data_IF_005812332381
#
_entry.id   IF_005812332381
#
_cell.length_a   1.000
_cell.length_b   1.000
_cell.length_c   1.000
_cell.angle_alpha   90.00
_cell.angle_beta   90.00
_cell.angle_gamma   90.00
#
_symmetry.space_group_name_H-M   'P 1'
#
loop_
_entity.id
_entity.type
_entity.pdbx_description
1 polymer ?
#
# COMPACT_ATOMS: atom_id res chain seq x y z
N UNK A 1 21.09 4.88 -13.26
CA UNK A 1 20.84 4.65 -11.61
C UNK A 1 19.49 3.74 -11.30
N UNK A 2 18.59 3.45 -11.94
CA UNK A 2 17.27 3.24 -12.17
C UNK A 2 17.37 1.65 -12.08
N UNK A 3 18.22 0.81 -12.17
CA UNK A 3 17.93 -0.28 -12.38
C UNK A 3 18.79 -1.02 -10.79
N UNK A 4 19.60 -0.47 -9.74
CA UNK A 4 19.43 -0.21 -8.72
C UNK A 4 18.65 -0.97 -7.67
N UNK A 5 17.67 0.13 -7.82
CA UNK A 5 16.23 0.46 -6.72
C UNK A 5 15.76 -0.64 -7.55
N UNK A 6 15.34 -1.16 -8.67
CA UNK A 6 14.31 -2.68 -9.17
C UNK A 6 15.13 -4.14 -8.52
N UNK A 7 15.98 -3.97 -8.65
CA UNK A 7 16.99 -5.34 -7.80
C UNK A 7 16.22 -5.61 -6.80
N UNK A 8 16.34 -4.34 -5.81
CA UNK A 8 15.88 -4.53 -4.58
C UNK A 8 14.66 -4.54 -4.10
N UNK A 9 14.06 -4.41 -5.20
CA UNK A 9 12.46 -4.35 -5.13
C UNK A 9 12.02 -6.09 -4.75
N UNK A 10 12.71 -6.48 -6.17
CA UNK A 10 12.53 -8.02 -6.13
C UNK A 10 13.17 -8.92 -5.12
N UNK A 11 14.66 -8.25 -4.50
CA UNK A 11 15.58 -8.89 -3.19
C UNK A 11 14.35 -8.58 -1.68
N UNK A 12 13.81 -7.82 -2.11
CA UNK A 12 13.36 -7.55 -0.54
C UNK A 12 11.78 -8.21 -0.61
N UNK A 13 10.86 -8.59 -1.65
CA UNK A 13 10.08 -9.99 -1.52
C UNK A 13 10.54 -11.05 -1.50
N UNK A 14 11.54 -11.43 -1.88
CA UNK A 14 12.67 -12.49 -1.32
C UNK A 14 13.28 -12.37 -0.15
N UNK A 15 13.42 -11.06 0.60
CA UNK A 15 13.80 -11.35 1.69
C UNK A 15 13.03 -11.19 2.55
N UNK A 16 11.56 -10.83 2.79
CA UNK A 16 10.42 -10.61 3.36
C UNK A 16 10.12 -12.41 3.11
N UNK A 17 9.96 -13.05 2.49
CA UNK A 17 9.96 -14.58 2.36
C UNK A 17 11.23 -15.62 2.73
N UNK A 18 12.19 -15.13 2.41
CA UNK A 18 13.27 -15.77 3.21
C UNK A 18 13.64 -15.59 4.37
N UNK A 19 13.67 -14.67 5.02
CA UNK A 19 13.91 -14.38 6.78
C UNK A 19 12.99 -15.03 7.58
N UNK A 20 12.02 -14.17 6.99
CA UNK A 20 10.45 -15.38 7.96
C UNK A 20 10.95 -16.45 8.17
N UNK A 21 11.32 -17.15 7.77
CA UNK A 21 11.65 -18.39 8.42
C UNK A 21 12.37 -19.00 9.34
N UNK A 22 13.57 -17.52 9.84
CA UNK A 22 14.11 -17.57 11.32
C UNK A 22 14.54 -16.28 11.32
N UNK A 23 13.77 -15.81 13.03
CA UNK A 23 14.52 -15.62 14.24
C UNK A 23 15.63 -14.21 13.82
N UNK A 24 14.95 -13.33 14.72
CA UNK A 24 15.47 -12.35 15.72
C UNK A 24 16.29 -11.16 15.29
N UNK A 25 16.02 -10.25 16.49
CA UNK A 25 16.45 -8.82 17.43
C UNK A 25 16.36 -7.65 16.76
N UNK A 26 16.22 -7.28 17.71
CA UNK A 26 16.17 -5.81 18.17
C UNK A 26 15.42 -4.55 17.40
N UNK A 27 14.58 -3.66 17.92
CA UNK A 27 14.54 -2.43 17.77
C UNK A 27 13.69 -1.70 19.10
N UNK A 28 14.62 -1.36 19.87
CA UNK A 28 14.04 0.00 21.36
C UNK A 28 12.95 0.60 21.07
N UNK A 29 12.09 0.45 21.85
CA UNK A 29 11.06 1.39 22.70
C UNK A 29 11.53 2.60 22.85
N UNK A 30 11.05 3.52 22.45
CA UNK A 30 11.29 5.10 23.08
C UNK A 30 9.60 5.10 23.72
N UNK A 31 10.08 5.33 25.22
CA UNK A 31 9.13 5.17 26.42
C UNK A 31 7.72 6.83 26.26
N UNK A 32 6.76 6.66 26.36
CA UNK A 32 6.11 7.59 25.85
C UNK A 32 5.05 6.91 27.32
N UNK A 33 4.12 7.63 28.01
CA UNK A 33 3.29 6.85 29.36
C UNK A 33 1.72 7.61 29.35
N UNK A 34 0.79 6.50 29.05
CA UNK A 34 -0.44 6.85 29.35
C UNK A 34 -1.41 6.11 29.68
N UNK A 35 -2.28 6.03 30.96
CA UNK A 35 -3.22 4.87 30.65
C UNK A 35 -3.58 3.34 30.69
N UNK A 36 -4.41 2.62 30.97
CA UNK A 36 -4.38 1.47 31.29
C UNK A 36 -5.67 0.46 30.37
N UNK A 37 -5.65 0.79 29.36
CA UNK A 37 -6.43 -0.16 28.82
C UNK A 37 -5.21 -1.93 28.42
N UNK A 38 -6.10 -2.91 28.17
CA UNK A 38 -5.62 -4.40 28.62
C UNK A 38 -4.75 -3.54 27.22
N UNK A 39 -3.27 -4.03 26.90
CA UNK A 39 -2.22 -3.84 26.06
C UNK A 39 -2.37 -5.32 25.33
N UNK A 40 -3.06 -5.37 24.27
CA UNK A 40 -2.98 -6.47 23.19
C UNK A 40 -1.50 -6.23 22.48
N UNK A 41 -0.85 -7.45 23.41
CA UNK A 41 0.88 -7.91 22.82
C UNK A 41 0.91 -7.27 20.89
N UNK A 42 1.35 -6.42 20.76
CA UNK A 42 1.76 -6.50 19.19
C UNK A 42 2.01 -8.21 18.71
N UNK A 43 1.77 -8.21 17.88
CA UNK A 43 2.27 -9.65 16.98
C UNK A 43 3.48 -9.23 17.10
N UNK A 44 4.38 -10.82 16.39
CA UNK A 44 5.77 -11.12 16.09
C UNK A 44 6.00 -10.34 14.66
N UNK A 45 5.20 -10.84 13.56
CA UNK A 45 4.86 -10.64 12.35
C UNK A 45 5.13 -8.83 12.39
N UNK A 46 5.84 -8.21 11.24
CA UNK A 46 5.78 -6.90 11.15
C UNK A 46 4.77 -6.86 10.46
N UNK A 47 3.70 -5.06 10.33
CA UNK A 47 2.74 -4.60 9.75
C UNK A 47 2.85 -5.08 8.53
N UNK A 48 3.62 -4.54 7.92
CA UNK A 48 3.93 -4.45 6.03
C UNK A 48 3.96 -6.27 5.81
N UNK A 49 4.78 -7.00 6.48
CA UNK A 49 4.50 -8.39 6.18
C UNK A 49 3.82 -8.99 6.00
N UNK A 50 2.53 -8.69 7.02
CA UNK A 50 1.38 -9.03 7.46
C UNK A 50 0.20 -8.55 6.54
N UNK A 51 0.61 -7.53 6.37
CA UNK A 51 -0.21 -6.39 4.74
C UNK A 51 -0.04 -7.24 3.90
N UNK A 52 1.43 -7.63 3.38
CA UNK A 52 1.71 -7.92 2.03
C UNK A 52 1.24 -9.38 1.53
N UNK A 53 0.69 -10.27 2.72
CA UNK A 53 0.77 -11.39 2.99
C UNK A 53 -1.09 -11.27 2.93
N UNK A 54 -1.66 -10.29 3.19
CA UNK A 54 -3.38 -9.95 3.45
C UNK A 54 -3.72 -10.84 4.69
N UNK A 55 -2.75 -10.77 6.04
CA UNK A 55 -3.15 -11.90 7.14
C UNK A 55 -4.06 -10.33 8.07
N UNK A 56 -4.93 -10.02 7.82
CA UNK A 56 -5.90 -9.43 8.27
C UNK A 56 -6.39 -9.38 10.14
N UNK A 57 -6.32 -10.83 10.54
CA UNK A 57 -6.22 -11.14 12.01
C UNK A 57 -4.70 -10.38 12.54
N UNK A 58 -3.94 -10.29 11.83
CA UNK A 58 -2.42 -10.02 12.50
C UNK A 58 -2.07 -8.28 12.12
N UNK A 59 -3.11 -7.79 11.21
CA UNK A 59 -2.92 -6.58 11.04
C UNK A 59 -4.12 -5.90 12.23
N UNK A 60 -4.90 -6.71 12.61
CA UNK A 60 -6.09 -6.01 13.73
C UNK A 60 -5.60 -6.15 15.47
N UNK A 61 -4.47 -7.17 14.84
CA UNK A 61 -3.63 -6.99 16.12
C UNK A 61 -2.47 -5.79 16.38
N UNK A 62 -2.26 -5.75 15.70
CA UNK A 62 -1.69 -4.27 15.25
C UNK A 62 -2.11 -3.32 15.75
N UNK A 63 -3.40 -2.53 14.65
CA UNK A 63 -4.43 -1.47 15.39
C UNK A 63 -4.07 -1.93 16.65
N UNK A 64 -4.78 -2.89 17.56
CA UNK A 64 -5.21 -2.99 18.59
C UNK A 64 -4.58 -2.85 19.82
N UNK A 65 -2.97 -3.18 19.75
CA UNK A 65 -1.71 -3.12 20.23
C UNK A 65 -1.39 -1.68 20.31
N UNK A 66 -1.75 -0.80 19.40
CA UNK A 66 -1.94 0.59 18.98
C UNK A 66 -0.26 1.02 18.37
N UNK A 67 0.24 -0.11 17.75
CA UNK A 67 1.52 0.19 16.95
C UNK A 67 1.23 0.86 15.72
N UNK A 68 2.70 1.61 15.39
CA UNK A 68 2.40 2.64 13.98
C UNK A 68 2.29 2.15 13.25
N UNK A 69 0.83 2.30 12.58
CA UNK A 69 0.14 2.12 11.33
C UNK A 69 0.58 2.77 10.17
N UNK A 70 1.81 3.97 10.74
CA UNK A 70 2.26 4.71 9.75
C UNK A 70 4.08 3.75 8.99
N UNK A 71 4.42 3.29 9.52
CA UNK A 71 5.87 3.19 9.37
C UNK A 71 6.13 2.91 7.83
N UNK A 72 7.23 3.50 7.22
CA UNK A 72 7.39 3.20 5.85
C UNK A 72 8.56 2.42 5.77
N UNK A 73 8.45 1.56 4.86
CA UNK A 73 9.30 0.11 4.72
C UNK A 73 10.99 0.91 3.82
N UNK A 74 11.40 0.43 4.32
CA UNK A 74 13.05 1.02 3.95
C UNK A 74 13.43 1.18 2.30
N UNK A 75 12.73 0.43 1.31
CA UNK A 75 12.76 0.42 0.06
C UNK A 75 11.96 1.72 -0.84
N UNK A 76 10.78 1.47 -0.49
CA UNK A 76 9.70 2.00 -1.58
C UNK A 76 8.91 2.88 -0.61
N UNK A 77 9.95 3.16 0.94
CA UNK A 77 8.82 4.38 1.32
C UNK A 77 7.24 3.75 1.68
N UNK A 78 6.90 3.06 0.85
CA UNK A 78 5.36 2.50 1.29
C UNK A 78 4.96 2.18 2.51
N UNK A 79 3.76 2.83 3.15
CA UNK A 79 3.17 2.87 4.49
C UNK A 79 2.69 1.09 4.52
N UNK A 80 2.42 0.30 5.11
CA UNK A 80 0.96 -0.63 5.54
C UNK A 80 0.01 -0.33 4.59
N UNK A 81 -0.49 0.66 4.29
CA UNK A 81 -1.98 1.22 3.82
C UNK A 81 -1.74 1.15 2.37
N UNK A 82 -0.80 1.80 1.67
CA UNK A 82 0.00 2.19 0.23
C UNK A 82 0.57 0.65 0.32
N UNK A 83 0.78 -0.41 0.79
CA UNK A 83 0.91 -1.21 0.63
C UNK A 83 -0.42 -2.95 -0.16
N UNK A 84 -1.29 -1.97 0.80
CA UNK A 84 -2.53 -3.21 0.67
C UNK A 84 -2.98 -2.79 -0.26
N UNK A 85 -2.59 -1.14 -1.24
CA UNK A 85 -3.21 -0.66 -2.08
C UNK A 85 -2.79 -1.49 -3.39
N UNK A 86 -1.66 -1.35 -3.16
CA UNK A 86 -0.56 -2.01 -4.00
C UNK A 86 -1.07 -3.37 -4.73
N UNK A 87 -1.13 -4.14 -3.36
CA UNK A 87 -1.34 -5.63 -3.67
C UNK A 87 -3.18 -6.02 -3.46
N UNK A 88 -3.89 -5.03 -3.52
CA UNK A 88 -5.42 -5.72 -3.78
C UNK A 88 -5.65 -6.02 -2.82
N UNK A 89 -5.10 -5.69 -1.08
CA UNK A 89 -5.74 -6.39 -0.22
C UNK A 89 -6.85 -5.43 0.68
N UNK A 90 -7.64 -5.76 0.20
CA UNK A 90 -9.14 -4.75 0.43
C UNK A 90 -9.27 -4.88 1.34
N UNK A 91 -9.37 -5.86 2.62
CA UNK A 91 -9.80 -5.68 3.81
C UNK A 91 -9.19 -5.83 4.75
N UNK A 92 -7.31 -5.60 4.69
CA UNK A 92 -6.41 -5.05 5.10
C UNK A 92 -6.55 -3.60 4.95
N UNK A 93 -6.44 -2.82 3.80
CA UNK A 93 -6.93 -1.43 3.60
C UNK A 93 -8.12 -0.70 4.02
N UNK A 94 -9.13 -1.50 3.75
CA UNK A 94 -10.16 -0.75 4.78
C UNK A 94 -9.81 -0.96 6.66
N UNK A 95 -9.59 -1.96 7.06
CA UNK A 95 -9.19 -1.87 8.61
C UNK A 95 -8.12 -0.71 8.56
N UNK A 96 -6.91 -0.63 8.04
CA UNK A 96 -6.31 0.69 8.29
C UNK A 96 -6.75 1.89 7.73
N UNK A 97 -7.26 1.57 6.95
CA UNK A 97 -8.38 2.94 7.03
C UNK A 97 -9.23 3.13 8.07
N UNK A 98 -9.97 3.05 8.25
CA UNK A 98 -11.19 2.73 10.19
C UNK A 98 -10.39 3.03 11.13
N UNK A 99 -9.08 2.49 11.10
CA UNK A 99 -7.87 2.85 11.99
C UNK A 99 -6.84 4.25 12.24
N UNK A 100 -7.80 5.00 11.17
CA UNK A 100 -7.40 6.32 11.05
C UNK A 100 -6.03 6.26 10.78
N UNK A 101 -5.20 5.44 9.79
CA UNK A 101 -4.03 5.46 9.17
C UNK A 101 -4.22 6.89 8.32
N UNK A 102 -2.67 7.49 8.20
CA UNK A 102 -2.41 8.28 7.43
C UNK A 102 -2.51 8.70 5.99
N UNK A 103 -3.37 8.75 5.63
CA UNK A 103 -4.07 8.85 4.26
C UNK A 103 -3.00 9.84 3.29
N UNK A 104 -2.32 10.72 3.76
CA UNK A 104 -1.36 11.71 3.26
C UNK A 104 0.28 11.36 2.89
N UNK A 105 0.35 10.54 3.61
CA UNK A 105 2.15 9.47 3.61
C UNK A 105 2.11 9.30 2.20
N UNK A 106 3.01 10.07 1.66
CA UNK A 106 4.10 9.53 0.39
C UNK A 106 4.91 8.86 0.45
N UNK A 107 4.96 7.56 -0.38
CA UNK A 107 6.22 6.99 -0.39
C UNK A 107 7.43 7.64 -1.54
N UNK A 108 8.25 7.00 -1.64
CA UNK A 108 9.71 7.33 -2.58
C UNK A 108 9.28 7.94 -3.95
N UNK A 109 8.30 7.01 -4.63
CA UNK A 109 7.68 7.79 -5.60
C UNK A 109 6.89 9.45 -5.57
N UNK A 110 6.38 9.67 -4.42
CA UNK A 110 6.02 10.73 -3.57
C UNK A 110 4.24 10.32 -3.93
N UNK A 111 3.96 8.78 -4.34
CA UNK A 111 2.41 8.69 -4.05
C UNK A 111 1.87 8.30 -2.97
N UNK A 112 0.47 8.48 -2.87
CA UNK A 112 -0.33 8.31 -1.37
C UNK A 112 -0.89 6.87 -1.75
N UNK A 113 -1.58 6.40 -0.54
CA UNK A 113 -2.12 5.38 -1.12
C UNK A 113 -3.63 5.80 -2.24
N UNK A 114 -4.27 7.06 -2.18
CA UNK A 114 -5.21 7.42 -3.36
C UNK A 114 -4.53 7.05 -4.65
N UNK A 115 -3.42 7.34 -4.76
CA UNK A 115 -2.10 6.91 -6.31
C UNK A 115 -2.44 5.51 -6.29
N UNK A 116 -1.76 5.12 -5.75
CA UNK A 116 -1.82 3.44 -6.09
C UNK A 116 -3.05 2.52 -6.01
N UNK A 117 -3.92 3.09 -5.58
CA UNK A 117 -5.58 2.45 -5.23
C UNK A 117 -5.87 2.81 -6.81
N UNK A 118 -5.79 4.21 -6.92
CA UNK A 118 -6.26 4.79 -8.85
C UNK A 118 -5.67 3.86 -9.21
N UNK A 119 -4.45 4.14 -9.57
CA UNK A 119 -3.17 3.49 -10.42
C UNK A 119 -3.56 2.10 -10.94
N UNK A 120 -3.70 1.36 -9.67
CA UNK A 120 -4.27 -0.40 -9.55
C UNK A 120 -5.23 -0.60 -9.73
N UNK A 121 -6.75 -0.03 -10.11
CA UNK A 121 -7.88 0.21 -9.83
C UNK A 121 -8.03 -0.55 -9.37
N UNK A 122 -7.76 -0.26 -7.87
CA UNK A 122 -8.89 -1.14 -6.70
C UNK A 122 -9.63 -0.11 -6.25
N UNK A 123 -11.20 -0.42 -7.07
CA UNK A 123 -12.29 0.30 -7.03
C UNK A 123 -13.00 1.10 -5.43
N UNK A 124 -12.99 -0.10 -5.07
CA UNK A 124 -13.33 -0.30 -3.51
C UNK A 124 -12.48 0.46 -2.04
N UNK A 125 -11.33 0.01 -2.56
CA UNK A 125 -10.61 0.79 -1.79
C UNK A 125 -10.22 2.41 -2.05
N UNK A 126 -10.42 2.44 -3.63
CA UNK A 126 -10.37 4.03 -3.87
C UNK A 126 -11.38 4.52 -3.30
N UNK A 127 -12.71 4.09 -3.40
CA UNK A 127 -13.99 4.82 -2.42
C UNK A 127 -13.71 4.41 -0.76
N UNK A 128 -13.37 3.91 -0.83
CA UNK A 128 -12.84 3.88 0.96
C UNK A 128 -12.03 5.31 1.22
N UNK A 129 -10.82 5.08 0.37
CA UNK A 129 -10.43 6.47 0.81
C UNK A 129 -10.80 8.27 0.67
N UNK A 130 -11.66 7.89 0.02
CA UNK A 130 -12.20 9.20 -1.02
C UNK A 130 -13.06 9.15 0.24
N UNK A 131 -14.23 8.41 0.88
CA UNK A 131 -15.34 8.70 1.92
C UNK A 131 -14.53 8.73 3.56
N UNK A 132 -13.11 8.51 3.56
CA UNK A 132 -12.65 8.79 4.82
C UNK A 132 -11.63 10.25 4.34
N UNK A 133 -11.97 11.12 3.66
CA UNK A 133 -11.10 12.52 3.00
C UNK A 133 -9.84 12.32 2.99
N UNK A 134 -9.20 11.52 1.94
CA UNK A 134 -8.17 11.51 1.07
C UNK A 134 -8.10 12.52 0.46
N UNK A 135 -6.73 13.34 0.49
CA UNK A 135 -6.58 14.75 -0.41
C UNK A 135 -6.33 14.14 -1.96
N UNK A 136 -6.89 14.60 -2.75
CA UNK A 136 -7.11 14.35 -4.14
C UNK A 136 -6.40 15.41 -4.69
N UNK A 137 -5.91 16.73 -4.41
CA UNK A 137 -4.79 17.43 -4.90
C UNK A 137 -3.45 17.35 -4.58
N UNK A 138 -3.24 16.56 -4.06
CA UNK A 138 -1.74 15.92 -3.95
C UNK A 138 -1.21 15.08 -5.33
N UNK A 139 -0.28 16.20 -5.23
CA UNK A 139 0.96 15.52 -6.61
C UNK A 139 2.00 14.37 -6.01
N UNK A 140 1.85 13.75 -7.35
CA UNK A 140 3.31 12.35 -7.23
C UNK A 140 4.46 13.32 -7.56
N UNK A 141 5.69 12.60 -7.34
CA UNK A 141 7.21 12.89 -8.21
C UNK A 141 6.61 12.98 -9.86
N UNK A 142 6.06 12.34 -10.16
CA UNK A 142 5.62 12.69 -12.16
C UNK A 142 4.86 14.22 -11.73
N UNK A 143 4.25 14.77 -10.67
CA UNK A 143 3.52 16.14 -10.86
C UNK A 143 2.00 15.91 -10.94
N UNK A 144 1.39 14.53 -10.92
CA UNK A 144 0.20 13.88 -11.68
C UNK A 144 -0.12 13.32 -9.96
N UNK A 145 -1.81 14.06 -9.88
CA UNK A 145 -2.38 13.96 -8.77
C UNK A 145 -3.11 11.90 -8.84
N UNK A 146 -4.38 11.98 -8.85
CA UNK A 146 -4.53 10.58 -8.08
C UNK A 146 -5.71 10.20 -9.74
N UNK A 147 -6.18 11.03 -10.15
CA UNK A 147 -7.07 11.08 -11.04
C UNK A 147 -6.16 11.53 -12.35
N UNK A 148 -5.07 12.21 -12.54
CA UNK A 148 -4.72 12.39 -13.82
C UNK A 148 -3.51 11.04 -13.62
N UNK A 149 -3.30 10.21 -12.53
CA UNK A 149 -2.59 8.55 -13.10
C UNK A 149 -3.57 7.41 -13.52
N UNK A 150 -4.68 8.00 -13.79
CA UNK A 150 -5.92 6.99 -14.05
C UNK A 150 -6.51 7.45 -15.36
N UNK A 151 -6.57 8.90 -16.22
CA UNK A 151 -6.87 9.33 -16.90
C UNK A 151 -6.28 8.52 -18.07
N UNK A 152 -4.51 8.52 -18.38
CA UNK A 152 -4.38 8.50 -19.32
C UNK A 152 -4.75 6.56 -20.04
N UNK A 153 -4.78 6.59 -21.40
CA UNK A 153 -4.97 5.34 -22.08
C UNK A 153 -4.36 4.39 -22.14
N UNK A 154 -5.27 3.33 -21.39
CA UNK A 154 -4.47 2.25 -20.77
C UNK A 154 -3.47 1.90 -21.89
N UNK A 155 -3.44 1.97 -23.51
CA UNK A 155 -2.62 1.73 -23.88
C UNK A 155 -0.85 2.18 -23.73
N UNK A 156 -1.06 3.39 -22.80
CA UNK A 156 0.03 4.38 -22.66
C UNK A 156 0.95 3.78 -21.22
N UNK A 157 0.25 3.51 -20.68
CA UNK A 157 0.33 2.91 -19.45
C UNK A 157 0.86 1.00 -19.03
N UNK A 158 0.49 0.33 -20.27
CA UNK A 158 0.70 -0.83 -20.21
C UNK A 158 1.49 -1.62 -20.17
N UNK A 159 2.42 -0.87 -20.80
CA UNK A 159 4.19 -1.35 -20.37
C UNK A 159 4.73 -1.05 -18.39
N UNK A 160 3.81 -0.09 -17.98
CA UNK A 160 4.34 -0.07 -16.19
C UNK A 160 3.40 -1.68 -16.13
N UNK A 161 2.42 -1.86 -16.50
CA UNK A 161 1.53 -3.22 -15.92
C UNK A 161 2.22 -4.36 -16.45
N UNK A 162 3.11 -4.47 -17.43
CA UNK A 162 3.68 -5.38 -18.23
C UNK A 162 4.93 -5.88 -17.00
N UNK A 163 5.83 -4.26 -17.14
CA UNK A 163 7.21 -4.68 -16.08
C UNK A 163 6.71 -5.25 -14.52
N UNK A 164 5.61 -4.57 -14.01
CA UNK A 164 5.14 -5.21 -12.46
C UNK A 164 4.60 -6.81 -12.83
N UNK A 165 3.76 -6.70 -13.80
CA UNK A 165 3.11 -8.75 -13.63
C UNK A 165 4.55 -9.31 -14.28
N UNK A 166 5.70 -9.22 -15.04
CA UNK A 166 7.11 -9.33 -14.73
C UNK A 166 7.58 -9.91 -13.49
N UNK A 167 7.55 -8.91 -12.80
CA UNK A 167 8.38 -8.35 -11.89
C UNK A 167 7.84 -9.33 -10.33
N UNK A 168 6.44 -9.42 -10.32
CA UNK A 168 5.24 -9.96 -9.52
C UNK A 168 4.98 -11.49 -9.72
N UNK A 169 4.77 -11.46 -11.17
CA UNK A 169 4.86 -12.69 -11.62
C UNK A 169 5.30 -14.27 -10.90
N UNK A 170 7.11 -14.26 -11.11
CA UNK A 170 7.19 -15.17 -10.07
C UNK A 170 6.93 -15.71 -8.89
N UNK A 171 6.25 -14.12 -8.24
CA UNK A 171 5.73 -14.77 -6.44
C UNK A 171 4.04 -14.90 -6.67
N UNK A 172 3.44 -14.99 -8.11
CA UNK A 172 2.36 -15.81 -8.04
C UNK A 172 0.95 -14.39 -8.22
N UNK A 173 2.01 -13.43 -7.77
CA UNK A 173 1.10 -12.29 -7.79
C UNK A 173 0.57 -11.47 -9.33
N UNK A 174 -0.13 -12.10 -10.33
CA UNK A 174 -0.39 -11.44 -11.56
C UNK A 174 -1.05 -10.35 -11.29
N UNK A 175 -1.16 -9.82 -12.34
CA UNK A 175 -2.10 -8.63 -12.42
C UNK A 175 -3.16 -9.03 -13.57
N UNK A 176 -4.37 -8.27 -12.94
CA UNK A 176 -5.67 -8.57 -14.05
C UNK A 176 -5.84 -7.50 -15.01
N UNK A 177 -5.00 -7.60 -16.37
CA UNK A 177 -5.04 -6.43 -17.19
C UNK A 177 -6.59 -6.28 -17.72
N UNK A 178 -7.57 -6.75 -17.84
CA UNK A 178 -8.89 -6.95 -18.34
C UNK A 178 -9.43 -5.97 -17.32
N UNK A 179 -9.63 -6.60 -15.90
CA UNK A 179 -9.77 -6.09 -15.22
C UNK A 179 -9.21 -4.38 -15.23
N UNK A 180 -7.97 -4.28 -14.94
CA UNK A 180 -7.34 -3.26 -15.06
C UNK A 180 -8.20 -2.56 -16.12
N UNK A 181 -7.95 -2.61 -17.22
CA UNK A 181 -8.63 -1.56 -18.53
C UNK A 181 -10.20 -1.07 -18.20
N UNK A 182 -10.56 -2.21 -17.62
CA UNK A 182 -12.27 -1.84 -17.82
C UNK A 182 -12.36 -0.61 -16.73
N UNK A 183 -11.39 -1.22 -15.63
CA UNK A 183 -12.02 -0.31 -14.09
C UNK A 183 -11.68 1.23 -14.03
N UNK A 184 -10.41 1.33 -15.25
CA UNK A 184 -9.45 2.33 -15.68
C UNK A 184 -10.69 4.04 -15.98
N UNK A 185 -11.52 3.67 -16.18
CA UNK A 185 -12.54 4.89 -16.28
C UNK A 185 -13.90 4.73 -15.55
N UNK A 186 -14.24 4.03 -14.97
CA UNK A 186 -14.57 3.96 -13.66
C UNK A 186 -14.36 4.91 -12.37
N UNK A 187 -12.94 4.56 -12.42
CA UNK A 187 -12.28 4.74 -10.91
C UNK A 187 -11.64 6.30 -11.57
N UNK A 188 -11.49 6.60 -12.73
CA UNK A 188 -11.23 8.12 -13.03
C UNK A 188 -12.82 8.88 -12.89
N UNK A 189 -13.88 8.86 -13.07
CA UNK A 189 -15.15 8.93 -12.88
C UNK A 189 -15.61 9.03 -11.06
N UNK A 190 -15.38 8.10 -10.32
CA UNK A 190 -15.13 8.30 -8.69
C UNK A 190 -14.23 9.71 -8.24
N UNK A 191 -13.38 9.34 -8.96
CA UNK A 191 -12.35 10.38 -9.23
C UNK A 191 -12.44 12.23 -9.38
N UNK A 192 -13.31 12.66 -10.45
CA UNK A 192 -13.91 13.89 -11.06
C UNK A 192 -15.02 13.93 -9.75
N UNK A 193 -15.92 13.07 -9.62
CA UNK A 193 -17.09 13.13 -8.91
C UNK A 193 -17.29 13.87 -7.60
N UNK A 194 -15.86 14.06 -6.93
CA UNK A 194 -15.80 14.20 -5.08
C UNK A 194 -15.10 15.91 -5.43
N UNK A 195 -14.95 16.94 -6.28
CA UNK A 195 -13.96 17.40 -6.40
C UNK A 195 -14.90 19.01 -6.04
#
# INVERSE_FOLDING_TARGET
MKAHKLLVFGMYILFVLAVYSCENKNSKSSDGKSNTAVKVKAPKTDIHAATFMGKLEMVEQHIAAGTNLNSKEPIGGSTPLITACLFGKTEVAKALINADADLSIKNNDGSTALHVAAFFCRTEIVKALIEKGADQSIKNNAGATALESVSAPFAHVKGVYEFFNKELGPLGLRLDFERIEKARPEVAELLSNQG
#
